data_IF_494084565516
#
_entry.id   IF_494084565516
#
_cell.length_a   1.000
_cell.length_b   1.000
_cell.length_c   1.000
_cell.angle_alpha   90.00
_cell.angle_beta   90.00
_cell.angle_gamma   90.00
#
_symmetry.space_group_name_H-M   'P 1'
#
loop_
_entity.id
_entity.type
_entity.pdbx_description
1 polymer ?
#
# COMPACT_ATOMS: atom_id res chain seq x y z
N UNK A 1 14.19 -10.50 28.61
CA UNK A 1 14.59 -9.56 27.53
C UNK A 1 13.12 -9.78 26.20
N UNK A 2 11.97 -10.08 27.17
CA UNK A 2 11.01 -10.82 26.19
C UNK A 2 9.58 -9.93 25.78
N UNK A 3 9.69 -9.22 27.24
CA UNK A 3 8.09 -8.23 27.19
C UNK A 3 8.37 -7.40 25.96
N UNK A 4 9.22 -6.45 26.00
CA UNK A 4 9.35 -4.94 24.62
C UNK A 4 8.93 -5.57 23.22
N UNK A 5 10.14 -6.63 23.27
CA UNK A 5 9.80 -7.37 21.83
C UNK A 5 8.72 -7.50 21.22
N UNK A 6 7.64 -8.15 22.09
CA UNK A 6 6.30 -8.94 22.14
C UNK A 6 5.75 -7.73 21.70
N UNK A 7 5.51 -6.83 22.48
CA UNK A 7 4.73 -4.92 22.45
C UNK A 7 5.33 -4.92 21.21
N UNK A 8 5.99 -3.98 20.66
CA UNK A 8 6.96 -3.59 19.62
C UNK A 8 6.56 -4.76 18.09
N UNK A 9 6.46 -5.76 18.62
CA UNK A 9 5.68 -6.49 17.36
C UNK A 9 3.99 -6.31 16.78
N UNK A 10 3.55 -6.48 18.52
CA UNK A 10 2.06 -6.52 17.77
C UNK A 10 1.82 -5.35 17.93
N UNK A 11 2.60 -3.85 18.63
CA UNK A 11 2.31 -2.83 17.54
C UNK A 11 2.34 -2.61 16.06
N UNK A 12 3.74 -3.35 15.67
CA UNK A 12 3.97 -3.52 14.04
C UNK A 12 2.87 -3.94 13.63
N UNK A 13 2.11 -5.09 13.97
CA UNK A 13 1.09 -5.52 12.99
C UNK A 13 0.11 -4.99 13.21
N UNK A 14 -0.28 -4.12 14.14
CA UNK A 14 -1.72 -3.36 14.28
C UNK A 14 -1.31 -2.03 13.42
N UNK A 15 0.04 -1.52 13.25
CA UNK A 15 -0.12 -0.59 12.30
C UNK A 15 0.31 -0.53 11.03
N UNK A 16 0.57 -2.13 10.71
CA UNK A 16 0.87 -3.02 9.27
C UNK A 16 -0.78 -2.63 8.86
N UNK A 17 -1.68 -3.36 9.51
CA UNK A 17 -2.77 -3.62 9.48
C UNK A 17 -3.68 -1.99 9.39
N UNK A 18 -3.63 -1.15 9.82
CA UNK A 18 -4.42 -0.33 9.59
C UNK A 18 -3.86 0.22 8.59
N UNK A 19 -2.52 0.95 8.34
CA UNK A 19 -1.79 1.12 6.96
C UNK A 19 -2.40 0.20 5.50
N UNK A 20 -1.99 -1.10 5.86
CA UNK A 20 -2.91 -1.35 4.50
C UNK A 20 -4.37 -1.73 4.52
N UNK A 21 -5.35 -1.13 5.56
CA UNK A 21 -7.10 -1.09 5.33
C UNK A 21 -6.82 0.77 4.54
N UNK A 22 -5.97 1.47 5.21
CA UNK A 22 -5.81 2.67 4.26
C UNK A 22 -5.43 2.69 2.76
N UNK A 23 -4.37 1.98 2.63
CA UNK A 23 -4.03 1.30 1.02
C UNK A 23 -5.46 1.16 0.29
N UNK A 24 -5.82 -0.08 1.11
CA UNK A 24 -7.17 -0.41 0.32
C UNK A 24 -8.30 0.50 -0.03
N UNK A 25 -8.23 1.22 0.89
CA UNK A 25 -9.08 2.98 0.24
C UNK A 25 -8.80 3.35 -1.01
N UNK A 26 -7.90 4.04 -0.72
CA UNK A 26 -6.72 4.48 -1.68
C UNK A 26 -7.21 3.58 -3.41
N UNK A 27 -7.04 2.81 -2.85
CA UNK A 27 -7.14 1.53 -4.22
C UNK A 27 -8.49 1.96 -4.99
N UNK A 28 -9.26 1.82 -4.04
CA UNK A 28 -10.82 1.35 -4.67
C UNK A 28 -11.01 3.04 -5.18
N UNK A 29 -10.71 4.24 -4.91
CA UNK A 29 -10.56 5.43 -5.79
C UNK A 29 -10.03 5.29 -7.35
N UNK A 30 -9.56 4.77 -7.08
CA UNK A 30 -8.65 4.39 -8.68
C UNK A 30 -9.37 3.39 -9.29
N UNK A 31 -10.79 2.66 -8.95
CA UNK A 31 -11.16 1.66 -9.74
C UNK A 31 -12.84 2.27 -10.70
N UNK A 32 -13.35 1.96 -11.90
CA UNK A 32 -12.09 1.83 -12.63
C UNK A 32 -11.38 2.93 -12.57
N UNK A 33 -9.68 2.68 -13.55
CA UNK A 33 -9.29 3.33 -13.74
C UNK A 33 -9.10 4.76 -14.11
N UNK A 34 -9.18 5.50 -13.10
CA UNK A 34 -9.32 6.96 -12.82
C UNK A 34 -8.09 7.50 -12.46
N UNK A 35 -8.42 8.84 -13.46
CA UNK A 35 -6.84 9.49 -13.78
C UNK A 35 -7.72 11.25 -13.14
N UNK A 36 -8.26 11.58 -12.77
CA UNK A 36 -9.35 12.82 -11.96
C UNK A 36 -9.11 12.40 -10.67
N UNK A 37 -8.94 11.25 -9.41
CA UNK A 37 -8.65 11.19 -8.77
C UNK A 37 -7.87 10.78 -7.78
N UNK A 38 -8.01 11.35 -6.60
CA UNK A 38 -6.84 11.37 -5.46
C UNK A 38 -5.28 12.25 -5.64
N UNK A 39 -4.70 11.40 -5.58
CA UNK A 39 -3.02 11.73 -6.07
C UNK A 39 -3.05 12.05 -7.35
N UNK A 40 -3.53 11.80 -8.38
CA UNK A 40 -3.80 11.61 -9.66
C UNK A 40 -4.17 13.23 -10.12
N UNK A 41 -4.92 13.74 -9.31
CA UNK A 41 -5.62 15.26 -9.65
C UNK A 41 -4.68 16.67 -9.22
N UNK A 42 -3.37 16.06 -8.65
CA UNK A 42 -2.48 17.00 -8.57
C UNK A 42 -0.98 16.85 -9.70
N UNK A 43 -1.40 15.56 -10.38
CA UNK A 43 -0.48 15.18 -11.40
C UNK A 43 -1.02 15.28 -12.78
N UNK A 44 -2.21 15.98 -13.14
CA UNK A 44 -2.72 16.26 -14.87
C UNK A 44 -1.08 16.38 -15.49
N UNK A 45 -0.61 17.58 -15.54
CA UNK A 45 0.56 17.69 -16.23
C UNK A 45 1.73 16.26 -16.37
N UNK A 46 1.43 15.30 -15.87
CA UNK A 46 2.43 13.89 -16.17
C UNK A 46 0.90 13.08 -16.53
N UNK A 47 0.09 12.77 -16.90
CA UNK A 47 -0.98 11.83 -16.79
C UNK A 47 -1.00 11.69 -18.42
N UNK A 48 0.01 12.35 -19.14
CA UNK A 48 -0.52 12.23 -21.30
C UNK A 48 1.32 11.45 -20.95
N UNK A 49 1.82 11.06 -20.26
CA UNK A 49 2.88 10.14 -20.33
C UNK A 49 2.79 8.89 -20.06
N UNK A 50 2.45 8.10 -20.99
CA UNK A 50 1.92 6.60 -21.08
C UNK A 50 2.87 5.40 -20.20
N UNK A 51 4.08 5.48 -19.66
CA UNK A 51 4.77 4.45 -18.87
C UNK A 51 5.13 5.62 -17.70
N UNK A 52 4.67 6.74 -17.45
CA UNK A 52 4.64 7.32 -15.89
C UNK A 52 3.41 6.62 -15.30
N UNK A 53 2.18 6.79 -16.56
CA UNK A 53 0.56 6.46 -15.96
C UNK A 53 0.62 4.98 -15.69
N UNK A 54 1.43 4.22 -16.15
CA UNK A 54 1.30 2.55 -16.48
C UNK A 54 2.16 2.20 -14.84
N UNK A 55 3.48 2.79 -14.98
CA UNK A 55 4.30 2.72 -13.63
C UNK A 55 3.42 3.35 -12.35
N UNK A 56 2.47 4.61 -12.19
CA UNK A 56 1.84 4.68 -11.03
C UNK A 56 0.78 3.93 -10.46
N UNK A 57 0.12 3.12 -11.94
CA UNK A 57 -1.09 2.20 -11.55
C UNK A 57 -0.47 1.02 -11.12
N UNK A 58 0.51 0.61 -11.65
CA UNK A 58 1.31 -1.10 -11.49
C UNK A 58 2.10 -0.66 -9.91
N UNK A 59 1.90 -0.08 -9.48
CA UNK A 59 2.83 0.62 -8.42
C UNK A 59 1.61 0.77 -7.10
N UNK A 60 0.70 0.93 -7.43
CA UNK A 60 -0.44 1.68 -6.62
C UNK A 60 -1.11 0.18 -6.75
N UNK A 61 -1.66 -0.58 -7.46
CA UNK A 61 -2.13 -2.22 -7.67
C UNK A 61 -1.36 -3.37 -7.06
N UNK A 62 0.25 -3.20 -7.00
CA UNK A 62 1.10 -4.21 -6.85
C UNK A 62 1.13 -3.67 -5.11
N UNK A 63 1.06 -2.57 -4.55
CA UNK A 63 1.55 -2.17 -3.26
C UNK A 63 1.29 -3.26 -2.23
N UNK A 64 -0.15 -3.83 -2.61
CA UNK A 64 -1.36 -4.50 -1.86
C UNK A 64 -0.07 -5.89 -1.75
N UNK A 65 0.03 -6.12 -2.36
CA UNK A 65 0.64 -7.76 -2.32
C UNK A 65 2.49 -7.37 -1.51
N UNK A 66 2.61 -6.53 -1.59
CA UNK A 66 4.17 -6.18 -0.80
C UNK A 66 3.66 -6.07 0.52
N UNK A 67 2.22 -5.59 1.21
CA UNK A 67 1.59 -5.22 2.23
C UNK A 67 0.94 -6.20 2.61
N UNK A 68 0.47 -7.66 2.30
CA UNK A 68 0.36 -8.92 2.49
C UNK A 68 1.66 -9.56 2.66
N UNK A 69 2.90 -9.54 1.98
CA UNK A 69 4.04 -10.28 2.25
C UNK A 69 4.44 -9.59 3.55
N UNK A 70 4.71 -8.57 4.08
CA UNK A 70 4.65 -7.63 5.37
C UNK A 70 4.22 -8.58 6.80
N UNK A 71 2.82 -9.17 6.49
CA UNK A 71 2.59 -10.13 7.77
C UNK A 71 2.93 -11.32 7.78
N UNK A 72 3.78 -11.84 6.80
CA UNK A 72 4.28 -13.38 6.69
C UNK A 72 5.63 -13.20 6.75
N UNK A 73 6.37 -12.78 6.31
CA UNK A 73 8.11 -12.43 6.18
C UNK A 73 8.85 -12.33 6.98
N UNK A 74 8.21 -12.22 8.35
CA UNK A 74 9.23 -11.79 9.41
C UNK A 74 8.47 -12.92 10.81
N UNK A 75 7.85 -13.91 10.06
CA UNK A 75 7.08 -14.78 10.74
C UNK A 75 8.62 -16.20 10.97
N UNK A 76 8.65 -16.43 12.26
CA UNK A 76 9.12 -17.45 12.88
C UNK A 76 8.27 -18.87 12.23
N UNK A 77 7.28 -18.62 12.20
CA UNK A 77 6.60 -20.12 11.94
C UNK A 77 6.00 -20.46 10.50
N UNK A 78 6.70 -19.63 9.28
CA UNK A 78 6.84 -19.83 8.21
C UNK A 78 8.13 -20.31 7.89
#
# INVERSE_FOLDING_TARGET
MTSYKNIIGLVSIILLAFFSFLMLRIIFIYIPVNTEAGFLQLKQDYIHITEWRIAFFVHVFSSMLVLAAGFTQFSKYF
#
